data_IF_116934189426
#
_entry.id   IF_116934189426
#
_cell.length_a   1.000
_cell.length_b   1.000
_cell.length_c   1.000
_cell.angle_alpha   90.00
_cell.angle_beta   90.00
_cell.angle_gamma   90.00
#
_symmetry.space_group_name_H-M   'P 1'
#
loop_
_entity.id
_entity.type
_entity.pdbx_description
1 polymer ?
#
# COMPACT_ATOMS: atom_id res chain seq x y z
N UNK A 1 -14.35 -6.07 19.11
CA UNK A 1 -15.73 -5.26 18.67
C UNK A 1 -15.40 -3.44 19.32
N UNK A 2 -15.94 -2.88 18.01
CA UNK A 2 -15.51 -0.80 18.62
C UNK A 2 -16.45 -0.30 17.73
N UNK A 3 -16.94 0.45 18.04
CA UNK A 3 -17.09 1.10 19.23
C UNK A 3 -18.07 0.74 20.40
N UNK A 4 -17.61 0.51 21.66
CA UNK A 4 -18.46 -0.40 22.46
C UNK A 4 -19.92 0.36 22.82
N UNK A 5 -19.58 1.88 22.92
CA UNK A 5 -20.75 3.05 23.05
C UNK A 5 -21.41 3.43 22.09
N UNK A 6 -22.66 3.28 21.77
CA UNK A 6 -23.55 3.80 20.56
C UNK A 6 -24.51 4.97 20.94
N UNK A 7 -25.03 5.90 20.22
CA UNK A 7 -26.01 6.54 20.70
C UNK A 7 -27.52 6.99 20.02
N UNK A 8 -28.19 6.54 20.41
CA UNK A 8 -29.77 6.19 20.13
C UNK A 8 -30.13 7.71 18.87
N UNK A 9 -30.17 7.14 17.55
CA UNK A 9 -30.82 7.92 16.39
C UNK A 9 -29.56 8.46 16.02
N UNK A 10 -28.57 7.93 16.49
CA UNK A 10 -27.36 7.80 15.68
C UNK A 10 -26.97 6.92 14.80
N UNK A 11 -26.55 7.01 13.46
CA UNK A 11 -25.35 6.30 12.94
C UNK A 11 -24.24 5.82 12.76
N UNK A 12 -23.85 4.77 13.38
CA UNK A 12 -22.70 4.21 13.85
C UNK A 12 -21.76 3.14 13.06
N UNK A 13 -20.90 3.22 12.42
CA UNK A 13 -20.05 2.08 12.21
C UNK A 13 -19.43 0.95 13.19
N UNK A 14 -19.84 -0.09 13.31
CA UNK A 14 -19.61 -1.23 14.10
C UNK A 14 -18.41 -1.98 13.72
N UNK A 15 -17.44 -1.82 14.20
CA UNK A 15 -16.29 -2.75 13.75
C UNK A 15 -16.12 -4.09 14.07
N UNK A 16 -15.84 -5.44 13.36
CA UNK A 16 -15.60 -6.35 13.99
C UNK A 16 -14.28 -6.89 13.41
N UNK A 17 -13.28 -7.62 14.41
CA UNK A 17 -12.21 -7.86 14.04
C UNK A 17 -11.83 -9.08 14.19
N UNK A 18 -11.26 -9.93 13.21
CA UNK A 18 -10.92 -11.35 13.48
C UNK A 18 -9.35 -11.60 13.38
N UNK A 19 -9.07 -12.18 14.04
CA UNK A 19 -7.82 -12.29 13.91
C UNK A 19 -7.56 -13.84 14.22
N UNK A 20 -6.79 -14.22 13.46
CA UNK A 20 -6.20 -15.93 13.26
C UNK A 20 -4.85 -15.95 14.67
N UNK A 21 -5.09 -16.51 15.83
CA UNK A 21 -4.20 -16.73 16.55
C UNK A 21 -3.11 -18.07 16.61
N UNK A 22 -4.18 -18.67 15.41
CA UNK A 22 -3.61 -20.34 15.54
C UNK A 22 -2.57 -20.28 14.66
N UNK A 23 -1.69 -21.65 14.35
CA UNK A 23 -0.61 -21.90 13.64
C UNK A 23 -0.40 -22.00 12.24
N UNK A 24 -1.86 -22.14 12.06
CA UNK A 24 -2.31 -22.55 10.32
C UNK A 24 -3.46 -21.45 9.56
N UNK A 25 -3.19 -21.66 8.16
CA UNK A 25 -4.50 -20.68 7.46
C UNK A 25 -5.95 -21.44 7.93
N UNK A 26 -6.86 -20.30 8.43
CA UNK A 26 -8.15 -20.63 8.23
C UNK A 26 -8.80 -20.23 7.15
N UNK A 27 -9.42 -21.38 6.76
CA UNK A 27 -10.24 -21.00 5.14
C UNK A 27 -11.74 -21.05 5.09
N UNK A 28 -12.26 -20.62 4.53
CA UNK A 28 -13.76 -19.96 3.87
C UNK A 28 -14.41 -19.98 5.42
N UNK A 29 -14.04 -19.17 6.46
CA UNK A 29 -14.58 -18.72 7.59
C UNK A 29 -15.97 -18.47 7.54
N UNK A 30 -17.24 -19.10 8.43
CA UNK A 30 -18.35 -18.27 8.32
C UNK A 30 -19.23 -17.78 8.95
N UNK A 31 -19.30 -16.87 9.59
CA UNK A 31 -20.01 -16.24 10.66
C UNK A 31 -21.62 -15.65 10.84
N UNK A 32 -22.54 -15.70 11.80
CA UNK A 32 -23.15 -14.66 11.20
C UNK A 32 -23.40 -13.86 13.06
N UNK A 33 -23.72 -12.20 12.40
CA UNK A 33 -23.48 -10.98 13.09
C UNK A 33 -24.88 -10.79 13.22
N UNK A 34 -25.57 -11.03 14.69
CA UNK A 34 -26.94 -11.20 15.12
C UNK A 34 -26.49 -9.46 16.02
N UNK A 35 -27.16 -8.77 15.93
CA UNK A 35 -27.64 -7.60 16.29
C UNK A 35 -28.98 -7.78 17.44
N UNK A 36 -29.03 -7.35 18.93
CA UNK A 36 -30.51 -6.91 19.17
C UNK A 36 -31.45 -6.36 17.64
N UNK A 37 -32.53 -6.45 18.82
CA UNK A 37 -33.68 -6.00 17.98
C UNK A 37 -34.17 -4.68 18.04
N UNK A 38 -33.29 -4.18 19.20
CA UNK A 38 -32.83 -2.34 18.68
C UNK A 38 -32.06 -1.54 18.47
N UNK A 39 -31.39 -2.05 17.66
CA UNK A 39 -30.04 -2.19 16.72
C UNK A 39 -30.54 -2.24 15.36
N UNK A 40 -31.09 -1.42 14.40
CA UNK A 40 -31.04 -1.78 12.89
C UNK A 40 -29.29 -1.61 12.32
N UNK A 41 -29.62 -2.94 11.54
CA UNK A 41 -28.26 -2.76 10.36
C UNK A 41 -29.00 -2.02 9.51
N UNK A 42 -27.82 -1.06 8.79
CA UNK A 42 -28.33 0.36 7.73
C UNK A 42 -27.22 -0.53 6.36
N UNK A 43 -26.36 -0.79 7.03
CA UNK A 43 -25.26 -1.27 5.54
C UNK A 43 -24.44 -2.42 6.41
N UNK A 44 -24.37 -2.99 5.23
CA UNK A 44 -23.30 -4.76 5.89
C UNK A 44 -24.25 -5.48 5.30
N UNK A 45 -23.67 -7.28 5.82
CA UNK A 45 -24.14 -8.62 5.40
C UNK A 45 -24.07 -9.06 6.67
N UNK A 46 -24.96 -9.47 7.65
CA UNK A 46 -24.71 -9.86 8.92
C UNK A 46 -24.41 -10.98 9.02
N UNK A 47 -24.50 -11.66 7.64
CA UNK A 47 -23.75 -13.30 7.15
C UNK A 47 -22.06 -12.49 6.83
N UNK A 48 -20.75 -12.80 7.41
CA UNK A 48 -19.61 -12.50 7.35
C UNK A 48 -18.87 -13.93 6.39
N UNK A 49 -18.75 -13.63 5.59
CA UNK A 49 -17.42 -15.03 4.63
C UNK A 49 -16.16 -14.16 4.11
N UNK A 50 -15.02 -14.99 4.58
CA UNK A 50 -13.77 -15.04 4.33
C UNK A 50 -13.46 -16.45 3.85
N UNK A 51 -12.42 -15.88 2.44
CA UNK A 51 -11.99 -16.91 1.74
C UNK A 51 -10.81 -17.51 2.92
N UNK A 52 -10.23 -17.12 3.38
CA UNK A 52 -9.05 -17.14 4.44
C UNK A 52 -8.34 -16.05 4.97
N UNK A 53 -7.72 -16.65 6.08
CA UNK A 53 -7.27 -16.09 7.16
C UNK A 53 -5.86 -16.49 7.43
N UNK A 54 -4.61 -15.80 7.37
CA UNK A 54 -3.13 -16.57 7.88
C UNK A 54 -3.17 -16.43 9.38
N UNK A 55 -2.12 -17.69 9.40
CA UNK A 55 -1.55 -17.56 10.93
C UNK A 55 -1.14 -15.75 11.20
N UNK A 56 -1.61 -15.35 12.17
CA UNK A 56 -1.30 -13.87 12.78
C UNK A 56 -2.18 -12.94 11.76
N UNK A 57 -3.30 -13.03 11.21
CA UNK A 57 -3.30 -12.49 10.15
C UNK A 57 -4.75 -11.81 10.81
N UNK A 58 -5.41 -10.61 10.62
CA UNK A 58 -6.13 -9.75 11.80
C UNK A 58 -7.63 -9.34 10.17
N UNK A 59 -8.95 -9.70 10.18
CA UNK A 59 -9.48 -9.20 9.22
C UNK A 59 -10.54 -8.35 9.77
N UNK A 60 -11.11 -6.86 9.53
CA UNK A 60 -11.83 -6.14 9.64
C UNK A 60 -13.19 -6.24 8.68
N UNK A 61 -14.64 -5.92 9.75
CA UNK A 61 -15.84 -5.97 8.94
C UNK A 61 -16.55 -4.95 9.66
N UNK A 62 -16.63 -3.93 9.18
CA UNK A 62 -17.97 -3.16 9.03
C UNK A 62 -19.14 -3.01 9.05
N UNK A 63 -20.10 -2.91 10.02
CA UNK A 63 -21.39 -2.77 9.51
C UNK A 63 -21.98 -1.21 10.26
N UNK A 64 -22.47 -0.74 9.50
CA UNK A 64 -23.39 1.08 9.71
C UNK A 64 -24.52 0.21 10.41
N UNK A 65 -24.84 0.90 11.59
CA UNK A 65 -26.21 0.27 12.29
C UNK A 65 -26.79 2.00 13.31
N UNK A 66 -27.92 1.45 13.65
CA UNK A 66 -28.79 2.52 13.91
C UNK A 66 -29.32 2.28 15.29
N UNK A 67 -29.03 2.70 16.55
CA UNK A 67 -29.68 2.49 17.95
C UNK A 67 -30.86 2.97 17.51
N UNK A 68 -32.18 2.56 18.12
CA UNK A 68 -33.00 2.45 18.28
C UNK A 68 -33.78 3.17 19.81
N UNK A 69 -33.16 1.71 21.04
CA UNK A 69 -33.14 2.38 22.41
C UNK A 69 -32.06 2.55 23.22
N UNK A 70 -31.90 3.27 24.19
CA UNK A 70 -31.08 3.08 25.40
C UNK A 70 -30.96 1.76 26.23
N UNK A 71 -29.39 1.59 26.43
CA UNK A 71 -29.23 0.59 27.13
C UNK A 71 -28.43 -0.30 27.41
N UNK A 72 -28.12 -1.04 27.80
CA UNK A 72 -27.16 -2.47 27.59
C UNK A 72 -27.64 -3.32 26.54
N UNK A 73 -26.85 -3.93 25.47
CA UNK A 73 -27.26 -4.58 24.83
C UNK A 73 -25.96 -5.65 23.94
N UNK A 74 -26.31 -6.80 23.67
CA UNK A 74 -25.66 -7.76 23.39
C UNK A 74 -24.96 -8.39 22.15
N UNK A 75 -24.65 -8.15 21.24
CA UNK A 75 -23.96 -8.74 20.25
C UNK A 75 -23.07 -9.56 19.80
N UNK A 76 -24.18 -11.04 19.29
CA UNK A 76 -23.54 -12.44 19.11
C UNK A 76 -23.33 -12.50 18.25
N UNK A 77 -22.21 -13.41 17.74
CA UNK A 77 -22.28 -14.30 16.42
C UNK A 77 -23.05 -15.94 16.58
N UNK A 78 -23.48 -16.36 15.47
CA UNK A 78 -23.67 -17.90 15.59
C UNK A 78 -23.30 -18.09 14.28
N UNK A 79 -23.16 -19.68 14.30
CA UNK A 79 -22.65 -20.25 13.12
C UNK A 79 -21.15 -20.29 13.06
N UNK A 80 -20.31 -20.20 13.61
CA UNK A 80 -19.05 -19.44 13.76
C UNK A 80 -17.81 -21.12 13.32
N UNK A 81 -17.69 -21.26 12.25
CA UNK A 81 -16.98 -22.27 11.39
C UNK A 81 -15.95 -21.66 10.43
N UNK A 82 -14.92 -22.46 10.43
CA UNK A 82 -13.61 -22.41 9.43
C UNK A 82 -13.49 -24.11 8.84
N UNK A 83 -12.87 -23.84 7.97
CA UNK A 83 -12.08 -25.09 7.42
C UNK A 83 -10.78 -25.30 7.52
N UNK A 84 -10.25 -26.19 7.95
CA UNK A 84 -8.63 -26.29 8.45
C UNK A 84 -8.11 -26.41 6.93
N UNK A 85 -6.41 -26.47 6.69
CA UNK A 85 -5.67 -26.91 5.92
C UNK A 85 -5.80 -28.41 4.99
N UNK A 86 -6.91 -28.82 6.07
CA UNK A 86 -7.17 -30.56 5.40
C UNK A 86 -8.50 -30.41 5.49
N UNK A 87 -9.25 -29.50 4.81
CA UNK A 87 -10.37 -29.42 4.40
C UNK A 87 -11.51 -29.48 5.36
N UNK A 88 -10.93 -30.24 6.53
CA UNK A 88 -12.26 -30.35 7.97
C UNK A 88 -13.16 -29.15 8.47
N UNK A 89 -13.85 -29.03 8.68
CA UNK A 89 -15.17 -27.98 9.22
C UNK A 89 -14.74 -27.92 10.29
N UNK A 90 -14.17 -27.26 11.20
CA UNK A 90 -14.02 -26.61 12.64
C UNK A 90 -15.04 -25.65 12.86
N UNK A 91 -15.64 -26.14 14.28
CA UNK A 91 -16.55 -25.04 15.16
C UNK A 91 -15.95 -23.66 15.99
N UNK A 92 -16.34 -22.29 15.96
CA UNK A 92 -15.87 -22.01 16.90
C UNK A 92 -16.71 -21.53 18.22
N UNK A 93 -16.75 -21.42 19.04
CA UNK A 93 -17.72 -21.04 20.05
C UNK A 93 -17.97 -19.80 19.81
N UNK A 94 -19.65 -19.37 19.30
CA UNK A 94 -19.80 -17.97 19.46
C UNK A 94 -18.98 -16.93 20.49
N UNK A 95 -19.36 -15.72 19.75
CA UNK A 95 -18.85 -14.97 20.68
C UNK A 95 -19.78 -13.83 20.90
N UNK A 96 -19.92 -12.75 22.50
CA UNK A 96 -20.23 -12.17 22.78
C UNK A 96 -19.83 -10.74 22.61
N UNK A 97 -20.28 -9.93 22.66
CA UNK A 97 -20.34 -8.27 22.39
C UNK A 97 -20.72 -7.64 23.79
N UNK A 98 -20.74 -7.07 24.66
CA UNK A 98 -21.51 -5.90 25.55
C UNK A 98 -21.29 -4.47 24.61
N UNK A 99 -22.11 -3.93 23.98
CA UNK A 99 -22.30 -2.86 24.01
C UNK A 99 -23.07 -2.09 24.84
N UNK A 100 -23.23 -0.74 24.85
CA UNK A 100 -24.00 0.11 25.84
C UNK A 100 -24.73 1.46 24.81
N UNK A 101 -25.87 1.22 24.93
CA UNK A 101 -26.59 2.49 23.78
C UNK A 101 -27.23 2.87 24.92
N UNK A 102 -26.72 4.91 24.64
CA UNK A 102 -26.72 6.22 25.39
C UNK A 102 -27.87 6.94 24.82
N UNK A 103 -28.35 7.14 25.77
CA UNK A 103 -29.47 8.18 25.46
C UNK A 103 -29.26 9.61 24.25
N UNK A 104 -29.50 9.90 22.81
CA UNK A 104 -29.73 10.97 22.61
C UNK A 104 -29.60 12.18 23.86
N UNK A 105 -28.48 12.87 24.13
CA UNK A 105 -28.34 13.62 25.27
C UNK A 105 -29.37 14.93 24.52
N UNK A 106 -29.64 15.67 24.85
CA UNK A 106 -30.89 16.90 24.43
C UNK A 106 -29.33 18.21 24.50
N UNK A 107 -28.96 18.41 23.40
CA UNK A 107 -27.36 18.76 23.90
C UNK A 107 -27.52 20.68 24.07
N UNK A 108 -26.97 20.80 25.33
CA UNK A 108 -26.91 22.29 25.66
C UNK A 108 -26.28 22.65 24.17
N UNK A 109 -26.22 23.92 23.83
CA UNK A 109 -25.32 24.39 22.77
C UNK A 109 -24.58 24.29 22.86
N UNK A 110 -23.67 23.69 21.92
CA UNK A 110 -22.41 23.16 21.61
C UNK A 110 -21.54 24.18 21.52
N UNK A 111 -20.29 24.70 21.71
CA UNK A 111 -19.51 25.75 21.22
C UNK A 111 -18.95 25.23 19.88
N UNK A 112 -19.70 25.92 18.59
CA UNK A 112 -19.16 25.68 17.07
C UNK A 112 -18.00 24.72 16.72
N UNK A 113 -18.81 23.70 17.01
CA UNK A 113 -18.03 22.08 16.68
C UNK A 113 -17.82 22.01 15.50
N UNK A 114 -17.19 22.33 14.28
CA UNK A 114 -17.02 22.20 12.81
C UNK A 114 -18.02 21.34 12.51
N UNK A 115 -18.36 21.28 11.19
CA UNK A 115 -19.54 20.42 10.94
C UNK A 115 -18.28 19.16 9.66
N UNK A 116 -16.67 19.45 9.50
CA UNK A 116 -15.99 18.80 9.28
C UNK A 116 -15.48 17.72 10.85
N UNK A 117 -15.43 16.51 10.17
CA UNK A 117 -15.15 15.62 11.21
C UNK A 117 -14.38 14.49 10.36
N UNK A 118 -13.08 14.20 10.43
CA UNK A 118 -11.66 13.38 9.85
C UNK A 118 -11.47 13.01 11.07
N UNK A 119 -11.52 11.51 9.95
CA UNK A 119 -11.20 9.79 10.93
C UNK A 119 -9.57 9.65 9.86
N UNK A 120 -8.95 9.20 10.43
CA UNK A 120 -7.78 8.91 9.60
C UNK A 120 -7.13 7.41 10.44
N UNK A 121 -7.02 6.35 9.17
CA UNK A 121 -6.78 5.23 9.51
C UNK A 121 -5.65 4.71 8.38
N UNK A 122 -4.19 4.11 8.86
CA UNK A 122 -3.22 3.49 8.33
C UNK A 122 -3.65 2.09 8.04
N UNK A 123 -3.19 1.66 6.89
CA UNK A 123 -3.20 0.55 6.02
C UNK A 123 -2.93 -0.72 6.67
N UNK A 124 -1.49 -0.64 7.91
CA UNK A 124 -0.93 -1.50 8.14
C UNK A 124 -0.96 -0.92 9.68
N UNK A 125 -0.77 -1.90 10.61
CA UNK A 125 -0.63 -1.73 12.13
C UNK A 125 0.34 -1.13 12.54
N UNK A 126 0.60 0.33 12.55
CA UNK A 126 1.47 1.31 12.58
C UNK A 126 1.96 0.84 13.91
N UNK A 127 0.97 0.80 14.99
CA UNK A 127 1.47 1.00 16.72
C UNK A 127 2.39 -0.44 16.69
N UNK A 128 3.01 -0.81 15.87
CA UNK A 128 4.21 -2.20 15.88
C UNK A 128 4.44 -1.72 14.62
N UNK A 129 4.75 -0.60 13.97
CA UNK A 129 5.70 -0.82 12.80
C UNK A 129 7.10 -0.23 13.18
N UNK A 130 8.33 -1.47 12.50
CA UNK A 130 9.33 -0.97 12.62
C UNK A 130 10.09 -0.66 11.44
N UNK A 131 10.52 0.71 11.63
CA UNK A 131 11.67 1.62 10.13
C UNK A 131 12.85 1.05 10.70
N UNK A 132 13.32 0.40 9.57
CA UNK A 132 14.22 -0.07 9.03
C UNK A 132 15.52 1.71 9.42
N UNK A 133 16.70 1.13 10.32
CA UNK A 133 17.20 2.96 10.07
C UNK A 133 17.80 2.54 8.82
N UNK A 134 17.97 3.72 7.84
CA UNK A 134 18.63 4.12 6.51
C UNK A 134 17.61 3.87 5.63
N UNK A 135 16.69 2.63 5.81
CA UNK A 135 15.94 2.33 5.07
C UNK A 135 14.77 3.13 4.60
N UNK A 136 13.96 2.86 3.27
CA UNK A 136 13.06 3.51 2.92
C UNK A 136 12.03 2.67 3.41
N UNK A 137 10.45 3.86 3.97
CA UNK A 137 9.46 2.93 4.00
C UNK A 137 8.08 3.72 3.70
N UNK A 138 7.01 2.58 3.51
CA UNK A 138 5.88 3.26 2.88
C UNK A 138 5.04 3.46 4.18
N UNK A 139 4.51 4.84 4.33
CA UNK A 139 3.28 4.62 4.76
C UNK A 139 2.19 5.39 4.29
N UNK A 140 1.16 4.00 4.03
CA UNK A 140 0.22 4.29 3.62
C UNK A 140 -1.18 4.25 4.39
N UNK A 141 -2.05 5.28 4.21
CA UNK A 141 -3.44 5.05 4.77
C UNK A 141 -4.53 5.92 4.12
N UNK A 142 -6.07 5.92 4.93
CA UNK A 142 -6.62 6.45 4.32
C UNK A 142 -7.50 7.63 5.48
N UNK A 143 -7.49 8.64 4.84
CA UNK A 143 -8.65 10.05 5.59
C UNK A 143 -9.71 9.77 4.91
N UNK A 144 -10.37 9.80 5.93
CA UNK A 144 -12.54 9.86 5.45
C UNK A 144 -13.10 11.42 5.81
N UNK A 145 -13.78 11.69 5.38
CA UNK A 145 -14.89 13.48 6.25
C UNK A 145 -16.09 12.41 6.16
N UNK A 146 -15.84 12.11 7.85
CA UNK A 146 -17.05 11.89 8.59
C UNK A 146 -18.00 12.87 8.56
N UNK A 147 -18.00 14.00 8.63
CA UNK A 147 -18.33 15.33 8.71
C UNK A 147 -19.69 16.03 7.41
N UNK A 148 -20.06 16.43 7.44
CA UNK A 148 -21.37 17.20 6.89
C UNK A 148 -20.58 17.93 5.83
N UNK A 149 -19.56 18.87 6.35
CA UNK A 149 -19.20 19.96 5.36
C UNK A 149 -17.85 19.37 4.41
N UNK A 150 -17.95 20.10 2.74
CA UNK A 150 -17.32 19.57 1.98
C UNK A 150 -15.92 20.44 3.00
N UNK A 151 -14.59 19.37 2.58
CA UNK A 151 -13.10 20.26 3.45
C UNK A 151 -12.15 20.40 1.87
N UNK A 152 -12.43 21.63 1.81
CA UNK A 152 -11.77 22.09 0.41
C UNK A 152 -9.98 22.32 0.84
N UNK A 153 -9.07 22.39 -0.18
CA UNK A 153 -7.75 22.72 0.15
C UNK A 153 -7.12 21.77 0.97
N UNK A 154 -7.64 20.08 1.10
CA UNK A 154 -7.38 19.08 2.37
C UNK A 154 -5.96 19.11 2.23
N UNK A 155 -4.62 19.24 3.10
CA UNK A 155 -3.54 18.58 2.94
C UNK A 155 -3.21 17.87 4.23
N UNK A 156 -2.28 17.05 4.29
CA UNK A 156 -1.66 16.16 5.05
C UNK A 156 -0.36 16.36 5.31
N UNK A 157 0.10 16.69 6.55
CA UNK A 157 1.40 16.45 6.67
C UNK A 157 2.06 15.57 7.69
N UNK A 158 3.16 15.17 7.63
CA UNK A 158 4.01 14.78 8.28
C UNK A 158 4.94 15.65 8.87
N UNK A 159 5.73 15.15 10.39
CA UNK A 159 6.89 16.02 10.71
C UNK A 159 6.77 14.80 12.01
N UNK A 160 8.70 14.53 12.23
CA UNK A 160 9.73 13.62 13.48
C UNK A 160 10.60 13.92 12.41
N UNK A 161 11.60 12.82 13.48
CA UNK A 161 12.87 12.46 12.58
C UNK A 161 13.49 11.56 11.73
N UNK A 162 12.39 11.82 10.50
CA UNK A 162 12.25 11.37 9.65
C UNK A 162 13.11 11.97 7.70
N UNK A 163 13.73 11.67 7.35
CA UNK A 163 13.60 12.13 5.87
C UNK A 163 12.39 12.04 5.15
N UNK A 164 11.98 12.19 4.18
CA UNK A 164 10.73 12.54 3.69
C UNK A 164 10.89 12.45 1.89
N UNK A 165 10.40 11.42 0.74
CA UNK A 165 10.75 11.67 -0.84
C UNK A 165 10.24 13.14 -0.74
N UNK A 166 10.99 13.01 -1.99
CA UNK A 166 11.07 14.57 -2.63
C UNK A 166 9.37 15.16 -3.10
N UNK A 167 8.20 14.44 -2.98
CA UNK A 167 6.97 15.28 -2.83
C UNK A 167 6.95 15.94 -1.32
N UNK A 168 8.16 15.53 -0.30
CA UNK A 168 7.59 16.64 0.91
C UNK A 168 7.29 16.09 1.82
N UNK A 169 6.88 16.79 2.83
CA UNK A 169 6.16 16.35 4.19
C UNK A 169 4.65 16.99 4.37
N UNK A 170 4.01 17.29 2.68
CA UNK A 170 2.70 17.57 3.18
C UNK A 170 2.56 17.38 1.52
N UNK A 171 1.52 16.69 1.68
CA UNK A 171 0.37 15.92 0.16
C UNK A 171 -0.66 16.81 0.10
N UNK A 172 -1.40 17.39 -0.68
CA UNK A 172 -2.31 17.91 -1.09
C UNK A 172 -3.03 16.74 -1.59
N UNK A 173 -4.26 17.00 -0.83
CA UNK A 173 -5.39 15.80 -1.50
C UNK A 173 -6.71 16.15 -1.98
N UNK A 174 -6.35 17.70 -2.04
CA UNK A 174 -7.54 18.60 -3.06
C UNK A 174 -8.86 18.61 -1.89
N UNK A 175 -9.99 18.18 -2.40
CA UNK A 175 -11.25 18.28 -1.90
C UNK A 175 -11.78 17.11 -1.34
N UNK A 176 -12.89 17.12 -0.30
CA UNK A 176 -12.91 15.48 -0.29
C UNK A 176 -14.40 15.80 0.62
N UNK A 177 -15.31 15.54 0.17
CA UNK A 177 -16.69 15.40 0.29
C UNK A 177 -17.27 14.56 1.08
N UNK A 178 -18.37 15.12 2.06
CA UNK A 178 -18.86 14.54 3.20
C UNK A 178 -18.99 12.97 2.89
N UNK A 179 -18.78 12.21 3.68
CA UNK A 179 -18.81 10.75 3.48
C UNK A 179 -17.46 9.63 2.20
N UNK A 180 -16.93 10.80 1.72
CA UNK A 180 -15.51 10.15 1.41
C UNK A 180 -14.63 10.03 2.01
N UNK A 181 -13.52 9.61 0.91
CA UNK A 181 -12.16 8.69 1.60
C UNK A 181 -11.01 9.06 0.62
N UNK A 182 -9.92 9.70 1.11
CA UNK A 182 -8.75 9.69 -0.07
C UNK A 182 -8.15 8.98 0.71
N UNK A 183 -7.09 7.88 -0.18
CA UNK A 183 -5.89 7.28 0.19
C UNK A 183 -4.63 8.06 0.28
N UNK A 184 -3.68 8.09 0.93
CA UNK A 184 -2.29 8.90 1.66
C UNK A 184 -1.36 7.83 1.26
N UNK A 185 -0.11 8.50 1.01
CA UNK A 185 1.33 7.60 0.94
C UNK A 185 1.75 8.42 1.27
N UNK A 186 3.04 8.60 2.30
CA UNK A 186 4.50 8.84 2.43
C UNK A 186 5.92 7.88 2.41
N UNK A 187 6.29 8.41 1.58
CA UNK A 187 7.96 7.37 1.43
C UNK A 187 8.59 8.09 2.76
N UNK A 188 9.45 7.37 3.48
CA UNK A 188 10.09 8.12 4.83
C UNK A 188 11.08 7.20 4.81
N UNK A 189 11.90 7.25 5.43
CA UNK A 189 13.73 6.84 5.71
C UNK A 189 13.67 7.19 7.47
N UNK A 190 14.22 6.77 8.17
CA UNK A 190 14.07 6.83 9.38
C UNK A 190 15.92 7.56 9.92
N UNK A 191 15.88 8.58 10.31
CA UNK A 191 16.92 9.44 10.46
C UNK A 191 18.19 9.33 12.03
N UNK A 192 17.30 8.46 12.82
CA UNK A 192 17.66 7.89 14.07
C UNK A 192 17.92 6.51 13.53
N UNK A 193 19.05 5.48 14.54
CA UNK A 193 19.25 4.56 14.14
C UNK A 193 18.66 3.67 15.46
N UNK A 194 18.21 3.88 16.47
CA UNK A 194 17.86 3.24 17.30
C UNK A 194 16.69 4.37 18.03
N UNK A 195 15.39 3.72 18.87
CA UNK A 195 14.54 4.36 19.32
C UNK A 195 13.30 4.59 18.95
N UNK A 196 12.85 5.39 19.55
CA UNK A 196 11.40 6.10 19.62
C UNK A 196 11.14 6.97 18.72
N UNK A 197 10.63 6.95 17.68
CA UNK A 197 10.38 8.29 16.50
C UNK A 197 9.29 8.81 16.96
N UNK A 198 8.67 9.61 17.05
CA UNK A 198 7.94 10.70 17.57
C UNK A 198 7.35 11.11 16.02
N UNK A 199 6.23 10.63 15.54
CA UNK A 199 6.01 10.96 14.10
C UNK A 199 4.56 11.74 14.12
N UNK A 200 4.23 13.05 13.76
CA UNK A 200 3.25 13.65 14.07
C UNK A 200 2.11 13.84 12.75
N UNK A 201 0.67 13.49 12.51
CA UNK A 201 0.04 13.86 11.13
C UNK A 201 -1.02 15.14 11.51
N UNK A 202 -0.62 16.17 11.10
CA UNK A 202 -1.16 17.41 10.96
C UNK A 202 -2.03 17.44 9.44
N UNK A 203 -3.42 17.72 9.84
CA UNK A 203 -4.24 17.73 8.19
C UNK A 203 -4.89 19.16 8.41
N UNK A 204 -4.65 19.87 7.53
CA UNK A 204 -5.42 20.97 7.38
C UNK A 204 -6.22 21.28 6.13
N UNK A 205 -7.39 21.98 6.21
CA UNK A 205 -8.40 21.97 5.58
C UNK A 205 -8.82 23.36 4.93
N UNK A 206 -9.87 23.55 4.87
CA UNK A 206 -10.83 24.80 4.26
C UNK A 206 -11.96 24.37 4.41
N UNK A 207 -13.04 25.21 4.83
CA UNK A 207 -14.71 24.50 4.49
C UNK A 207 -14.72 26.02 3.88
N UNK A 208 -16.46 26.90 4.37
CA UNK A 208 -16.93 27.59 3.47
C UNK A 208 -16.86 28.59 4.17
N UNK A 209 -16.78 28.26 5.69
CA UNK A 209 -16.56 29.30 6.77
C UNK A 209 -15.08 29.78 7.40
N UNK A 210 -14.31 28.97 7.34
CA UNK A 210 -12.86 29.17 7.91
C UNK A 210 -12.01 28.09 7.57
N UNK A 211 -10.90 28.37 7.87
CA UNK A 211 -9.59 27.29 7.32
C UNK A 211 -9.19 26.69 9.06
N UNK A 212 -8.96 25.43 8.64
CA UNK A 212 -8.83 24.75 10.11
C UNK A 212 -7.48 24.05 10.11
N UNK A 213 -7.08 23.60 11.28
CA UNK A 213 -5.69 22.95 11.54
C UNK A 213 -6.20 21.92 12.03
N UNK A 214 -5.48 20.82 12.47
CA UNK A 214 -6.48 19.63 13.03
C UNK A 214 -4.80 18.48 13.47
N UNK A 215 -4.40 18.13 14.58
CA UNK A 215 -3.63 17.15 14.55
C UNK A 215 -4.65 15.90 14.59
N UNK A 216 -4.02 14.91 13.52
CA UNK A 216 -4.76 13.94 13.53
C UNK A 216 -4.15 12.67 14.44
N UNK A 217 -2.74 12.24 14.52
CA UNK A 217 -2.51 11.18 15.25
C UNK A 217 -0.72 12.02 15.63
N UNK A 218 -0.44 11.63 17.17
CA UNK A 218 1.13 10.91 17.49
C UNK A 218 0.78 9.38 17.41
N UNK A 219 1.85 9.13 16.68
CA UNK A 219 2.59 7.95 16.74
C UNK A 219 3.90 7.82 16.89
N UNK A 220 4.28 6.25 17.64
CA UNK A 220 5.64 6.56 17.81
C UNK A 220 6.31 5.03 17.08
N UNK A 221 7.31 5.37 16.41
CA UNK A 221 8.55 4.26 15.69
C UNK A 221 8.96 3.82 16.03
N UNK A 222 9.23 2.70 15.80
CA UNK A 222 10.71 2.01 16.92
C UNK A 222 11.63 2.12 15.45
N UNK A 223 12.59 3.11 15.18
CA UNK A 223 13.99 2.51 14.84
C UNK A 223 14.87 1.53 15.26
N UNK A 224 15.46 0.41 14.21
CA UNK A 224 16.10 -0.65 14.52
C UNK A 224 17.39 -0.86 13.82
N UNK A 225 18.60 -0.59 14.18
CA UNK A 225 19.74 -1.16 13.73
C UNK A 225 19.64 -1.99 12.71
N UNK A 226 20.25 -1.85 11.69
CA UNK A 226 20.53 -3.19 11.14
C UNK A 226 21.66 -3.96 11.69
N UNK A 227 21.82 -5.17 11.86
CA UNK A 227 22.71 -6.03 11.61
C UNK A 227 24.10 -5.85 11.22
N UNK A 228 25.01 -5.42 11.18
CA UNK A 228 25.99 -5.05 10.30
C UNK A 228 26.96 -6.43 9.85
N UNK A 229 26.36 -7.32 9.31
CA UNK A 229 27.09 -8.49 8.18
C UNK A 229 28.10 -8.18 7.56
N UNK A 230 29.29 -8.45 7.16
CA UNK A 230 30.26 -8.05 6.61
C UNK A 230 29.99 -7.22 5.28
N UNK A 231 30.87 -6.23 4.84
CA UNK A 231 30.28 -5.18 3.94
C UNK A 231 30.72 -6.11 2.32
N UNK A 232 29.98 -6.77 1.77
CA UNK A 232 29.72 -7.08 0.57
C UNK A 232 29.05 -6.55 -0.01
N UNK A 233 30.01 -5.87 -1.23
CA UNK A 233 29.29 -4.68 -2.18
C UNK A 233 27.93 -5.34 -2.74
N UNK A 234 26.81 -4.42 -2.24
CA UNK A 234 25.77 -4.54 -2.52
C UNK A 234 25.51 -3.99 -3.46
N UNK A 235 24.15 -4.99 -4.47
CA UNK A 235 24.25 -4.80 -6.10
C UNK A 235 23.03 -3.51 -5.78
N UNK A 236 22.91 -2.19 -5.95
CA UNK A 236 22.01 -1.30 -6.44
C UNK A 236 20.79 -1.50 -7.43
N UNK A 237 19.88 -1.37 -7.01
CA UNK A 237 18.58 -1.43 -7.58
C UNK A 237 17.44 0.03 -7.58
N UNK A 238 17.69 1.04 -8.79
CA UNK A 238 16.99 1.89 -8.90
C UNK A 238 15.37 1.99 -8.91
N UNK A 239 14.56 2.08 -8.34
CA UNK A 239 12.84 1.70 -8.36
C UNK A 239 12.09 3.06 -8.57
N UNK A 240 11.75 3.12 -9.91
CA UNK A 240 11.29 4.50 -10.36
C UNK A 240 9.55 4.38 -10.35
N UNK A 241 9.04 5.31 -9.17
CA UNK A 241 7.85 4.70 -9.26
C UNK A 241 6.97 6.05 -9.68
N UNK A 242 5.60 6.06 -10.91
CA UNK A 242 4.58 6.85 -10.93
C UNK A 242 3.69 6.34 -10.94
N UNK A 243 2.33 7.31 -10.36
CA UNK A 243 1.46 7.32 -10.35
C UNK A 243 0.34 8.66 -10.62
N UNK A 244 0.19 8.56 -12.00
CA UNK A 244 -0.05 10.44 -12.13
C UNK A 244 -1.57 10.30 -11.68
N UNK A 245 -1.95 11.69 -10.89
CA UNK A 245 -3.53 12.20 -10.67
C UNK A 245 -4.19 11.85 -10.99
N UNK A 246 -4.05 11.86 -12.57
CA UNK A 246 -5.17 12.13 -13.73
C UNK A 246 -5.41 10.32 -14.25
N UNK A 247 -4.31 9.51 -13.67
CA UNK A 247 -4.51 7.54 -13.95
C UNK A 247 -5.45 7.54 -12.86
N UNK A 248 -6.13 5.70 -13.11
CA UNK A 248 -6.40 4.79 -12.40
C UNK A 248 -5.19 4.64 -11.37
N UNK A 249 -5.68 4.56 -9.90
CA UNK A 249 -4.50 4.45 -8.79
C UNK A 249 -4.38 3.41 -8.71
N UNK A 250 -2.60 2.94 -9.25
CA UNK A 250 -1.93 1.64 -8.85
C UNK A 250 -1.25 1.64 -7.11
N UNK A 251 -0.99 0.12 -6.80
CA UNK A 251 -0.60 0.19 -5.53
C UNK A 251 1.20 -0.23 -5.44
N UNK A 252 1.73 0.99 -6.13
CA UNK A 252 3.31 1.53 -6.25
C UNK A 252 3.97 1.21 -4.99
N UNK A 253 3.04 1.66 -3.66
CA UNK A 253 3.78 1.48 -2.87
C UNK A 253 3.90 -0.13 -1.93
N UNK A 254 2.81 -0.40 -2.46
CA UNK A 254 2.51 -2.09 -2.32
C UNK A 254 3.67 -2.95 -2.73
N UNK A 255 3.53 -2.75 -4.03
CA UNK A 255 5.06 -3.12 -5.06
C UNK A 255 6.37 -3.41 -4.10
N UNK A 256 6.71 -1.68 -3.79
CA UNK A 256 7.64 -1.35 -2.98
C UNK A 256 7.98 -1.94 -2.00
N UNK A 257 6.98 -2.06 -0.92
CA UNK A 257 6.91 -2.96 0.33
C UNK A 257 7.29 -4.07 0.58
N UNK A 258 6.80 -4.61 -0.94
CA UNK A 258 6.99 -6.19 -1.33
C UNK A 258 8.60 -6.74 -1.61
N UNK A 259 8.98 -5.36 -2.69
CA UNK A 259 10.67 -5.76 -3.43
C UNK A 259 11.20 -5.74 -1.57
N UNK A 260 10.74 -4.64 -0.97
CA UNK A 260 12.14 -4.59 -0.05
C UNK A 260 11.54 -5.77 0.91
N UNK A 261 10.41 -6.26 1.42
CA UNK A 261 9.97 -7.79 1.73
C UNK A 261 11.08 -8.99 1.13
N UNK A 262 11.15 -8.96 0.35
CA UNK A 262 11.66 -9.87 -0.88
C UNK A 262 13.11 -10.05 -0.87
N UNK A 263 13.82 -8.83 -0.69
CA UNK A 263 15.14 -8.42 -0.93
C UNK A 263 15.56 -8.56 0.72
N UNK A 264 14.94 -8.31 1.96
CA UNK A 264 15.47 -8.96 3.03
C UNK A 264 15.24 -10.24 3.22
N UNK A 265 14.18 -11.08 3.24
CA UNK A 265 13.82 -12.66 3.56
C UNK A 265 14.84 -13.68 2.33
N UNK A 266 15.66 -12.62 1.59
CA UNK A 266 16.62 -13.98 0.58
C UNK A 266 17.44 -14.44 1.66
N UNK A 267 18.52 -15.45 1.14
CA UNK A 267 19.75 -16.00 1.81
C UNK A 267 20.59 -14.74 1.99
N UNK A 268 21.08 -13.92 1.25
CA UNK A 268 22.08 -12.86 1.52
C UNK A 268 21.25 -11.57 1.74
N UNK A 269 20.45 -11.37 2.49
CA UNK A 269 19.26 -10.19 2.59
C UNK A 269 19.88 -8.93 2.54
N UNK A 270 21.40 -8.95 2.61
CA UNK A 270 21.94 -7.79 2.23
C UNK A 270 22.67 -7.30 1.03
N UNK A 271 22.18 -8.59 0.05
CA UNK A 271 22.88 -8.40 -1.16
C UNK A 271 22.50 -7.03 -1.96
N UNK A 272 21.10 -6.47 -1.85
CA UNK A 272 20.28 -6.00 -2.53
C UNK A 272 20.36 -4.24 -2.32
N UNK A 273 20.53 -3.16 -2.56
CA UNK A 273 20.47 -1.83 -1.78
C UNK A 273 19.64 -1.02 -2.78
N UNK A 274 18.30 -1.13 -2.02
CA UNK A 274 16.89 -0.85 -3.47
C UNK A 274 17.07 0.64 -3.07
N UNK A 275 16.60 1.99 -4.03
CA UNK A 275 17.02 3.43 -4.02
C UNK A 275 15.61 3.76 -4.95
N UNK A 276 14.46 4.04 -3.84
CA UNK A 276 13.14 4.67 -4.36
C UNK A 276 13.23 5.64 -5.27
N UNK A 277 12.84 6.29 -6.50
CA UNK A 277 12.66 7.66 -6.94
C UNK A 277 11.15 7.73 -6.90
N UNK A 278 10.00 8.18 -6.33
CA UNK A 278 8.78 8.47 -6.27
C UNK A 278 8.09 9.27 -6.93
N UNK A 279 6.81 9.66 -7.63
CA UNK A 279 6.67 10.59 -8.27
C UNK A 279 7.80 10.66 -9.52
N UNK A 280 8.24 9.99 -10.29
CA UNK A 280 9.41 10.02 -11.06
C UNK A 280 8.81 10.77 -12.47
N UNK A 281 9.34 12.07 -12.50
CA UNK A 281 9.63 12.78 -13.57
C UNK A 281 10.36 12.48 -14.63
N UNK A 282 10.64 12.54 -15.41
CA UNK A 282 11.72 12.30 -17.17
C UNK A 282 12.79 12.97 -16.28
N UNK A 283 13.18 14.10 -16.09
CA UNK A 283 14.46 14.67 -15.84
C UNK A 283 15.10 13.74 -14.35
N UNK A 284 14.33 13.18 -13.39
CA UNK A 284 14.75 12.64 -12.78
C UNK A 284 15.35 11.40 -13.10
N UNK A 285 14.74 10.30 -14.02
CA UNK A 285 15.32 9.04 -14.34
C UNK A 285 17.55 9.47 -15.01
N UNK A 286 17.31 10.31 -15.65
CA UNK A 286 18.42 10.74 -15.89
C UNK A 286 19.25 10.79 -14.83
N UNK A 287 19.24 11.76 -13.98
CA UNK A 287 19.57 12.56 -12.82
C UNK A 287 20.23 11.04 -12.03
N UNK A 288 19.24 10.57 -11.05
CA UNK A 288 19.30 8.79 -10.64
C UNK A 288 20.56 8.03 -11.07
N UNK A 289 20.48 7.76 -12.48
CA UNK A 289 21.08 6.68 -13.33
C UNK A 289 22.65 7.44 -12.96
N UNK A 290 22.68 8.42 -13.63
CA UNK A 290 24.51 9.12 -13.65
C UNK A 290 24.77 8.65 -11.85
N UNK A 291 24.21 9.30 -11.07
CA UNK A 291 24.02 9.32 -9.53
C UNK A 291 24.33 7.94 -8.80
N UNK A 292 23.74 7.58 -8.83
CA UNK A 292 23.45 5.69 -8.41
C UNK A 292 24.43 4.69 -9.07
N UNK A 293 24.45 4.51 -10.28
CA UNK A 293 25.26 4.01 -11.18
C UNK A 293 24.61 2.61 -11.25
N UNK A 294 23.63 2.48 -10.96
CA UNK A 294 22.27 1.21 -10.89
C UNK A 294 22.96 -0.01 -11.58
N UNK A 295 22.63 -1.32 -11.47
CA UNK A 295 22.74 -2.65 -11.35
C UNK A 295 21.39 -2.87 -12.19
N UNK A 296 20.53 -2.62 -11.69
CA UNK A 296 19.13 -2.82 -11.73
C UNK A 296 18.20 -1.69 -11.64
N UNK A 297 17.64 -1.27 -13.27
CA UNK A 297 15.90 -0.05 -13.06
C UNK A 297 15.14 -0.44 -13.18
N UNK A 298 14.12 -0.22 -11.80
CA UNK A 298 12.50 -1.38 -12.09
C UNK A 298 12.01 0.05 -11.95
N UNK A 299 10.87 0.20 -13.23
CA UNK A 299 9.69 1.04 -13.56
C UNK A 299 8.41 0.58 -12.83
N UNK A 300 7.87 1.35 -11.92
CA UNK A 300 6.33 0.68 -11.67
C UNK A 300 5.41 1.80 -11.92
N UNK A 301 4.26 1.79 -12.71
CA UNK A 301 3.13 2.74 -13.49
C UNK A 301 2.85 2.52 -13.97
N UNK A 302 2.29 3.38 -15.00
CA UNK A 302 1.08 2.80 -16.23
C UNK A 302 2.03 3.03 -17.36
N UNK A 303 1.63 2.00 -17.90
CA UNK A 303 2.10 1.75 -19.52
C UNK A 303 1.04 1.82 -20.45
N UNK A 304 1.37 1.81 -21.93
CA UNK A 304 0.34 1.71 -22.76
C UNK A 304 0.79 2.36 -23.74
N UNK A 305 -0.62 3.08 -25.04
CA UNK A 305 -0.97 4.11 -25.34
C UNK A 305 -0.39 3.29 -27.43
N UNK A 306 -0.44 4.57 -28.17
CA UNK A 306 0.05 3.87 -29.40
C UNK A 306 1.45 3.33 -29.65
N UNK A 307 2.11 3.83 -28.34
CA UNK A 307 3.83 4.17 -28.31
C UNK A 307 4.10 3.24 -27.88
N UNK A 308 3.51 2.62 -26.69
CA UNK A 308 3.57 1.16 -25.92
C UNK A 308 4.93 1.93 -24.70
N UNK A 309 4.52 3.37 -24.51
CA UNK A 309 5.07 3.87 -24.17
C UNK A 309 5.59 3.78 -21.72
N UNK A 310 5.95 3.99 -20.92
CA UNK A 310 5.82 4.54 -19.68
C UNK A 310 5.07 6.00 -19.04
N UNK A 311 4.54 6.12 -18.18
CA UNK A 311 3.93 7.50 -18.08
C UNK A 311 4.38 7.48 -16.63
N UNK A 312 5.60 8.65 -16.83
CA UNK A 312 5.81 9.07 -15.36
C UNK A 312 5.01 10.15 -15.22
N UNK A 313 5.63 11.36 -13.89
CA UNK A 313 5.14 12.51 -13.76
C UNK A 313 5.16 14.13 -14.14
N UNK A 314 4.38 14.91 -14.20
CA UNK A 314 4.55 16.72 -14.56
C UNK A 314 4.60 17.02 -12.91
N UNK A 315 5.48 18.35 -12.88
CA UNK A 315 4.45 18.87 -11.86
C UNK A 315 4.07 19.07 -11.02
N UNK A 316 2.69 18.90 -11.78
CA UNK A 316 1.52 19.04 -11.38
C UNK A 316 0.80 17.71 -10.90
N UNK A 317 1.81 17.00 -10.90
CA UNK A 317 1.06 15.32 -10.53
C UNK A 317 0.23 14.74 -11.81
N UNK A 318 0.39 15.40 -13.02
CA UNK A 318 -0.16 14.94 -14.10
C UNK A 318 0.67 14.05 -15.21
N UNK A 319 0.11 13.11 -16.32
CA UNK A 319 0.99 12.27 -16.60
C UNK A 319 1.78 12.68 -17.75
N UNK A 320 2.85 12.73 -17.78
CA UNK A 320 3.89 12.95 -19.28
C UNK A 320 4.43 11.45 -19.71
N UNK A 321 3.88 11.30 -20.93
CA UNK A 321 4.33 9.69 -21.85
C UNK A 321 5.77 9.98 -22.32
N UNK A 322 6.82 9.26 -21.62
CA UNK A 322 8.14 8.78 -21.81
C UNK A 322 7.89 8.15 -23.33
N UNK A 323 8.36 8.87 -24.27
CA UNK A 323 8.72 8.20 -25.84
C UNK A 323 9.94 6.80 -25.67
N UNK A 324 9.55 5.86 -26.12
CA UNK A 324 10.88 4.67 -26.09
C UNK A 324 12.02 5.01 -26.56
N UNK A 325 11.92 6.19 -27.53
CA UNK A 325 13.31 6.47 -28.43
C UNK A 325 14.25 7.52 -26.85
N UNK A 326 13.64 7.93 -26.41
CA UNK A 326 14.05 9.05 -25.63
C UNK A 326 14.65 8.57 -24.24
N UNK A 327 14.03 7.31 -24.15
CA UNK A 327 14.26 6.41 -22.60
C UNK A 327 15.38 5.36 -23.12
N UNK A 328 15.79 5.03 -24.47
CA UNK A 328 16.49 4.30 -25.28
C UNK A 328 17.69 4.48 -24.82
N UNK A 329 17.83 6.57 -26.08
CA UNK A 329 18.84 6.95 -25.95
C UNK A 329 19.55 7.40 -24.36
N UNK A 330 18.43 7.50 -23.44
CA UNK A 330 19.07 7.45 -22.24
C UNK A 330 20.18 6.37 -21.42
N UNK A 331 19.31 5.08 -21.74
CA UNK A 331 20.71 4.09 -21.38
C UNK A 331 21.61 3.96 -21.96
N UNK A 332 21.33 4.35 -23.61
CA UNK A 332 22.98 4.22 -24.48
C UNK A 332 23.51 5.02 -23.37
N UNK A 333 23.63 6.02 -23.69
CA UNK A 333 24.75 6.95 -22.48
C UNK A 333 24.50 6.96 -20.96
N UNK A 334 23.85 7.12 -20.10
CA UNK A 334 24.01 7.16 -18.96
C UNK A 334 23.68 5.41 -18.23
N UNK A 335 23.28 4.27 -18.78
CA UNK A 335 22.82 3.39 -18.23
C UNK A 335 23.93 2.32 -18.70
N UNK A 336 25.59 2.63 -18.47
CA UNK A 336 26.58 1.87 -18.72
C UNK A 336 26.49 0.29 -17.36
N UNK A 337 26.15 0.93 -15.91
CA UNK A 337 26.23 0.34 -15.04
C UNK A 337 24.77 -0.47 -15.09
N UNK A 338 23.97 -0.86 -15.62
CA UNK A 338 22.34 -1.31 -15.85
C UNK A 338 22.48 -2.62 -16.43
N UNK A 339 22.48 -3.49 -15.74
CA UNK A 339 22.39 -5.00 -16.30
C UNK A 339 21.23 -5.25 -16.90
N UNK A 340 20.01 -4.59 -16.04
CA UNK A 340 19.05 -5.54 -16.06
C UNK A 340 17.41 -4.27 -15.77
N UNK A 341 16.70 -4.04 -16.61
CA UNK A 341 15.45 -3.04 -16.77
C UNK A 341 14.93 -3.93 -16.78
N UNK A 342 13.54 -3.40 -15.37
CA UNK A 342 12.09 -3.87 -15.37
C UNK A 342 10.92 -2.93 -15.53
N UNK A 343 10.44 -3.46 -16.57
CA UNK A 343 9.46 -2.23 -17.09
C UNK A 343 8.17 -2.68 -16.45
N UNK A 344 7.70 -2.82 -15.53
CA UNK A 344 6.02 -3.21 -14.78
C UNK A 344 5.34 -2.46 -14.91
N UNK A 345 4.44 -2.18 -15.83
CA UNK A 345 3.82 -1.31 -16.82
C UNK A 345 3.05 -2.31 -17.89
N UNK A 346 2.04 -1.74 -18.21
CA UNK A 346 1.32 -2.65 -18.88
C UNK A 346 1.55 -2.03 -20.70
N UNK A 347 1.39 -3.49 -21.41
CA UNK A 347 2.05 -2.90 -23.11
C UNK A 347 3.26 -2.19 -23.05
N UNK A 348 4.22 -3.08 -22.80
CA UNK A 348 5.23 -1.53 -22.55
C UNK A 348 6.01 -2.48 -23.43
N UNK A 349 6.08 -3.56 -24.50
CA UNK A 349 7.39 -4.44 -25.07
C UNK A 349 7.78 -3.71 -26.34
N UNK A 350 7.24 -2.11 -27.15
CA UNK A 350 7.44 -2.06 -27.51
C UNK A 350 9.00 -0.61 -27.13
N UNK A 351 8.89 -0.29 -25.76
CA UNK A 351 9.88 0.73 -25.03
C UNK A 351 10.62 -0.30 -24.22
N UNK A 352 10.44 -2.29 -24.47
CA UNK A 352 11.27 -2.53 -23.59
C UNK A 352 12.14 -3.25 -25.26
N UNK A 353 11.69 -3.10 -25.92
CA UNK A 353 12.78 -3.33 -27.72
C UNK A 353 13.23 -2.43 -28.02
N UNK A 354 13.30 -1.09 -27.34
CA UNK A 354 13.98 -0.20 -27.63
C UNK A 354 15.14 0.18 -26.40
N UNK A 355 14.90 0.34 -25.56
CA UNK A 355 15.77 0.10 -24.56
C UNK A 355 16.67 -1.15 -24.34
N UNK A 356 16.55 -2.62 -24.78
CA UNK A 356 17.18 -3.66 -25.07
C UNK A 356 18.69 -3.81 -25.95
N UNK A 357 18.70 -2.90 -26.45
CA UNK A 357 19.60 -2.20 -27.48
C UNK A 357 20.69 -1.73 -26.91
N UNK A 358 20.58 -1.41 -25.60
CA UNK A 358 21.62 -0.73 -24.96
C UNK A 358 22.07 -1.87 -23.59
N UNK A 359 21.12 -2.39 -23.19
CA UNK A 359 21.20 -2.80 -21.75
C UNK A 359 21.39 -4.61 -21.91
N UNK A 360 21.90 -5.37 -21.00
CA UNK A 360 21.57 -6.60 -21.63
C UNK A 360 20.16 -7.56 -21.31
N UNK A 361 19.59 -7.03 -20.43
CA UNK A 361 17.94 -7.86 -20.08
C UNK A 361 17.17 -6.96 -19.98
N UNK A 362 15.94 -6.91 -20.56
CA UNK A 362 14.86 -5.87 -20.16
C UNK A 362 13.55 -6.95 -20.07
N UNK A 363 12.94 -6.83 -18.81
CA UNK A 363 11.67 -7.27 -18.33
C UNK A 363 10.48 -6.60 -18.80
N UNK A 364 9.52 -6.78 -19.26
CA UNK A 364 8.04 -6.14 -20.09
C UNK A 364 6.97 -6.72 -20.06
N UNK A 365 5.65 -6.03 -19.79
CA UNK A 365 4.47 -6.71 -20.13
C UNK A 365 3.95 -6.57 -21.01
N UNK A 366 4.12 -7.57 -21.89
CA UNK A 366 3.68 -8.00 -23.30
C UNK A 366 1.79 -7.20 -23.35
N UNK A 367 1.41 -7.23 -22.47
CA UNK A 367 -0.22 -6.95 -22.49
C UNK A 367 -0.66 -6.31 -21.08
N UNK A 368 -1.42 -5.62 -21.20
CA UNK A 368 -1.94 -5.67 -19.47
C UNK A 368 -2.23 -6.55 -18.57
N UNK A 369 -1.77 -5.99 -17.10
CA UNK A 369 -1.76 -6.96 -16.35
C UNK A 369 -2.27 -6.53 -15.03
N UNK A 370 -2.57 -7.60 -14.14
CA UNK A 370 -3.41 -6.78 -13.03
C UNK A 370 -2.27 -6.27 -12.08
N UNK A 371 -2.84 -5.38 -11.24
CA UNK A 371 -1.83 -4.71 -10.18
C UNK A 371 -1.23 -5.89 -9.49
N UNK A 372 -2.31 -6.50 -8.82
CA UNK A 372 -1.96 -7.63 -8.24
C UNK A 372 -0.78 -8.71 -8.77
N UNK A 373 -1.04 -9.23 -10.42
CA UNK A 373 0.02 -9.80 -10.58
C UNK A 373 1.05 -9.63 -10.70
N UNK A 374 1.37 -8.23 -11.20
CA UNK A 374 2.41 -7.78 -11.07
C UNK A 374 3.20 -7.48 -9.69
N UNK A 375 2.68 -7.43 -8.54
CA UNK A 375 3.29 -7.32 -7.46
C UNK A 375 3.52 -8.81 -7.36
N UNK A 376 3.07 -10.04 -7.43
CA UNK A 376 3.64 -11.10 -7.26
C UNK A 376 4.47 -11.94 -8.14
N UNK A 377 4.99 -11.12 -8.98
CA UNK A 377 5.88 -11.43 -10.24
C UNK A 377 7.11 -10.80 -9.89
N UNK A 378 7.47 -9.21 -9.02
CA UNK A 378 8.28 -8.77 -8.65
C UNK A 378 8.91 -9.46 -7.21
N UNK A 379 7.74 -10.10 -6.37
CA UNK A 379 8.05 -10.65 -4.94
C UNK A 379 8.97 -12.12 -5.39
N UNK A 380 8.56 -12.65 -6.39
CA UNK A 380 9.45 -13.93 -7.25
C UNK A 380 10.80 -13.58 -7.26
N UNK A 381 10.63 -12.29 -8.50
CA UNK A 381 12.08 -12.19 -8.88
C UNK A 381 12.69 -11.93 -7.92
N UNK A 382 12.57 -10.81 -7.26
CA UNK A 382 13.37 -10.26 -6.30
C UNK A 382 13.85 -11.23 -4.81
N UNK A 383 12.76 -12.26 -4.63
CA UNK A 383 13.75 -13.40 -3.65
C UNK A 383 14.70 -13.95 -4.49
N UNK A 384 14.51 -14.13 -5.53
CA UNK A 384 15.45 -15.10 -6.52
C UNK A 384 16.56 -14.20 -6.71
N UNK A 385 16.67 -12.96 -7.08
CA UNK A 385 18.19 -12.00 -6.84
C UNK A 385 18.64 -11.95 -5.68
N UNK A 386 17.88 -11.87 -4.50
CA UNK A 386 18.54 -11.86 -3.04
C UNK A 386 19.17 -13.48 -2.64
N UNK A 387 18.94 -14.52 -2.95
CA UNK A 387 19.29 -15.55 -3.20
C UNK A 387 20.53 -15.65 -4.18
N UNK A 388 21.32 -14.64 -4.86
CA UNK A 388 22.54 -14.65 -5.67
C UNK A 388 21.83 -15.47 -6.72
N UNK A 389 20.47 -15.58 -7.38
CA UNK A 389 20.33 -15.79 -8.91
C UNK A 389 21.01 -15.52 -9.78
N UNK A 390 20.95 -15.86 -11.01
CA UNK A 390 21.03 -14.91 -12.68
C UNK A 390 19.46 -14.18 -12.77
N UNK A 391 20.06 -12.61 -13.55
CA UNK A 391 18.32 -12.38 -13.84
C UNK A 391 17.74 -13.68 -14.54
N UNK A 392 17.86 -14.25 -15.55
CA UNK A 392 17.16 -15.29 -16.42
C UNK A 392 16.81 -16.05 -14.99
N UNK A 393 17.16 -16.65 -14.44
CA UNK A 393 16.65 -17.79 -13.35
C UNK A 393 15.53 -16.76 -12.22
N UNK A 394 15.85 -16.10 -11.99
CA UNK A 394 15.19 -14.91 -11.19
C UNK A 394 13.76 -14.69 -11.91
N UNK A 395 14.22 -13.87 -13.33
CA UNK A 395 12.80 -14.25 -14.06
C UNK A 395 12.06 -15.44 -13.97
N UNK A 396 12.45 -17.01 -14.33
CA UNK A 396 11.69 -18.24 -14.13
C UNK A 396 10.92 -18.05 -13.15
N UNK A 397 11.58 -17.73 -12.11
CA UNK A 397 11.11 -17.69 -10.34
C UNK A 397 9.87 -16.79 -10.19
N UNK A 398 9.59 -15.76 -10.83
CA UNK A 398 9.07 -14.30 -10.97
C UNK A 398 7.68 -15.38 -11.78
N UNK A 399 7.63 -15.87 -12.95
CA UNK A 399 6.99 -16.17 -13.46
C UNK A 399 6.55 -17.46 -12.91
N UNK A 400 6.73 -18.32 -12.20
CA UNK A 400 7.14 -19.87 -11.49
C UNK A 400 6.06 -19.30 -10.25
N UNK A 401 6.37 -18.51 -9.18
CA UNK A 401 5.48 -17.56 -8.47
C UNK A 401 4.48 -17.37 -8.62
N UNK A 402 3.85 -16.45 -9.77
CA UNK A 402 2.68 -16.41 -10.70
C UNK A 402 1.88 -17.42 -10.82
N UNK A 403 2.09 -18.22 -11.64
CA UNK A 403 1.58 -20.00 -11.80
C UNK A 403 1.31 -20.19 -10.82
N UNK A 404 2.06 -20.30 -9.47
CA UNK A 404 1.30 -20.62 -8.64
C UNK A 404 0.31 -19.99 -7.65
N UNK A 405 0.25 -19.00 -8.02
CA UNK A 405 -1.30 -17.72 -7.18
C UNK A 405 -1.73 -17.60 -8.00
N UNK A 406 -1.83 -16.94 -9.21
CA UNK A 406 -2.95 -16.46 -10.14
C UNK A 406 -3.49 -17.60 -10.71
N UNK A 407 -5.00 -17.20 -10.53
CA UNK A 407 -6.32 -18.27 -11.28
C UNK A 407 -6.36 -17.92 -12.64
N UNK A 408 -5.49 -17.17 -13.31
CA UNK A 408 -5.48 -16.37 -14.42
C UNK A 408 -4.21 -16.70 -15.09
N UNK A 409 -4.50 -16.61 -16.76
CA UNK A 409 -3.01 -17.11 -17.58
C UNK A 409 -2.33 -15.64 -17.22
N UNK A 410 -2.12 -15.00 -16.60
CA UNK A 410 -1.20 -13.60 -16.49
C UNK A 410 0.37 -14.20 -16.33
N UNK A 411 1.01 -14.92 -15.83
CA UNK A 411 1.97 -15.88 -15.91
C UNK A 411 2.62 -15.45 -17.34
N UNK A 412 1.59 -15.31 -18.39
CA UNK A 412 2.55 -15.26 -19.81
C UNK A 412 2.62 -14.13 -20.36
N UNK A 413 2.08 -12.86 -19.43
CA UNK A 413 2.23 -11.56 -19.51
C UNK A 413 3.58 -10.79 -19.75
N UNK A 414 4.45 -11.31 -18.49
CA UNK A 414 5.95 -11.06 -18.38
C UNK A 414 6.87 -11.45 -19.78
N UNK A 415 7.47 -10.94 -20.01
CA UNK A 415 8.30 -11.68 -21.21
C UNK A 415 9.84 -10.74 -20.95
N UNK A 416 10.92 -11.76 -20.92
CA UNK A 416 12.24 -11.52 -20.84
C UNK A 416 12.92 -11.17 -22.41
N UNK A 417 13.33 -10.31 -22.65
CA UNK A 417 14.02 -9.18 -24.42
C UNK A 417 15.72 -9.67 -23.38
N UNK A 418 16.55 -10.51 -24.39
CA UNK A 418 17.86 -10.51 -24.16
C UNK A 418 18.28 -9.11 -25.24
N UNK A 419 19.69 -8.71 -24.66
CA UNK A 419 19.63 -7.38 -25.46
C UNK A 419 20.79 -7.76 -26.25
N UNK A 420 20.99 -6.74 -27.16
CA UNK A 420 21.61 -6.40 -28.30
C UNK A 420 23.28 -6.71 -27.76
N UNK A 421 23.56 -5.92 -26.87
CA UNK A 421 25.08 -5.73 -26.34
C UNK A 421 25.48 -7.23 -26.19
N UNK A 422 26.55 -7.79 -26.74
CA UNK A 422 27.52 -8.70 -26.77
C UNK A 422 28.92 -8.18 -26.39
#
# INVERSE_FOLDING_TARGET
>A
MSPTKLVVGEESDLTVNLANTGPGTCMQIIFTLTLPGDISLLAGRNRIVLKQLASGETATRLFRVLPRSAGPCQVTSTNFSYRNRYGATCRIADFHADLVTMPAEERAPVPDVPAARLEVAFAADFATACLPYGEWSVLEGRIRNSGEAELADLKLSISGPVTVDRRGRTLKLGTLRSGFSADFIFYVCADQAIGTLPLHLEVSFSTQARRWTQEVMNTVLVAREQSSGSAKKKSTVLFLGANPVNTEPLRIGKEFSVIMQAARDGKDGDSLDIRPCFAVRAEDIGRELLNLQPRIVHFAGHGGGPSESFAAEREDGTAHVIPPDGLARLFETAGKSVECVIINACSTEGLARAVSQHVEYVIAMQQPIGDWSAIEFSKGFYQALAASSSIGDAFKIGVAQLMMVSDDEDYEVPILLPGAVT
#
